data_IF_690431370709
#
_entry.id   IF_690431370709
#
_cell.length_a   1.000
_cell.length_b   1.000
_cell.length_c   1.000
_cell.angle_alpha   90.00
_cell.angle_beta   90.00
_cell.angle_gamma   90.00
#
_symmetry.space_group_name_H-M   'P 1'
#
loop_
_entity.id
_entity.type
_entity.pdbx_description
1 polymer ?
#
# COMPACT_ATOMS: atom_id res chain seq x y z
N UNK A 1 -3.66 -4.22 -11.07
CA UNK A 1 -3.23 -3.03 -10.06
C UNK A 1 -3.84 -1.66 -10.88
N UNK A 2 -4.14 -0.68 -10.01
CA UNK A 2 -5.02 0.65 -10.41
C UNK A 2 -3.75 1.23 -9.27
N UNK A 3 -3.80 2.81 -10.03
CA UNK A 3 -3.20 3.54 -8.98
C UNK A 3 -4.26 5.09 -9.01
N UNK A 4 -4.20 5.96 -8.25
CA UNK A 4 -4.86 6.95 -8.41
C UNK A 4 -4.36 8.32 -7.28
N UNK A 5 -4.16 9.39 -7.58
CA UNK A 5 -3.65 10.50 -6.35
C UNK A 5 -4.88 10.96 -5.25
N UNK A 6 -4.53 10.71 -4.42
CA UNK A 6 -5.32 11.19 -3.58
C UNK A 6 -4.92 12.66 -1.91
N UNK A 7 -6.09 13.31 -2.24
CA UNK A 7 -5.30 14.40 -1.11
C UNK A 7 -4.65 13.37 0.46
N UNK A 8 -3.69 14.31 0.92
CA UNK A 8 -3.01 13.71 1.97
C UNK A 8 -3.78 14.21 3.35
N UNK A 9 -3.80 13.22 4.15
CA UNK A 9 -4.96 12.84 5.26
C UNK A 9 -4.58 13.49 6.48
N UNK A 10 -3.53 13.70 6.51
CA UNK A 10 -2.61 14.15 7.95
C UNK A 10 -1.69 14.95 7.75
N UNK A 11 -0.95 15.68 6.44
CA UNK A 11 0.39 16.50 6.52
C UNK A 11 -0.11 17.49 5.07
N UNK A 12 -1.22 17.79 4.42
CA UNK A 12 -1.36 18.46 3.09
C UNK A 12 -0.71 17.80 1.65
N UNK A 13 0.50 16.88 2.04
CA UNK A 13 0.83 16.31 0.72
C UNK A 13 0.20 15.61 0.38
N UNK A 14 0.02 15.77 -1.09
CA UNK A 14 -0.05 14.63 -2.04
C UNK A 14 -0.25 13.05 -2.15
N UNK A 15 -0.86 12.10 -1.94
CA UNK A 15 0.12 11.02 -1.64
C UNK A 15 -0.65 10.20 -3.05
N UNK A 16 -0.03 9.24 -3.73
CA UNK A 16 -0.55 7.97 -4.56
C UNK A 16 -0.91 7.16 -3.80
N UNK A 17 -2.01 6.44 -3.97
CA UNK A 17 -2.91 5.52 -3.24
C UNK A 17 -3.07 4.35 -4.52
N UNK A 18 -2.09 3.43 -3.95
CA UNK A 18 -2.28 2.27 -4.85
C UNK A 18 -2.74 0.73 -4.99
N UNK A 19 -3.65 0.60 -5.53
CA UNK A 19 -4.91 -0.54 -5.19
C UNK A 19 -3.98 -1.49 -6.33
N UNK A 20 -3.55 -2.85 -5.46
CA UNK A 20 -3.62 -4.01 -5.93
C UNK A 20 -3.93 -5.32 -5.72
N UNK A 21 -4.92 -5.95 -6.48
CA UNK A 21 -6.31 -7.06 -6.35
C UNK A 21 -4.65 -8.60 -6.69
N UNK A 22 -4.63 -9.45 -6.17
CA UNK A 22 -4.48 -10.80 -6.49
C UNK A 22 -5.91 -11.86 -6.69
N UNK A 23 -6.19 -11.94 -7.70
CA UNK A 23 -7.21 -13.36 -8.24
C UNK A 23 -7.06 -14.55 -9.31
N UNK A 24 -7.56 -15.26 -9.14
CA UNK A 24 -7.54 -16.83 -9.79
C UNK A 24 -6.12 -17.63 -9.09
N UNK A 25 -5.92 -17.47 -8.05
CA UNK A 25 -4.79 -18.42 -7.33
C UNK A 25 -5.80 -19.31 -6.10
N UNK A 26 -5.43 -20.53 -5.62
CA UNK A 26 -6.04 -21.71 -4.59
C UNK A 26 -6.32 -20.39 -3.69
N UNK A 27 -7.93 -20.72 -3.06
CA UNK A 27 -8.04 -20.22 -1.83
C UNK A 27 -7.24 -19.62 -0.30
N UNK A 28 -7.61 -18.42 -0.71
CA UNK A 28 -5.85 -18.01 0.79
C UNK A 28 -6.74 -17.51 1.81
N UNK A 29 -6.10 -18.54 2.78
CA UNK A 29 -6.44 -17.99 4.32
C UNK A 29 -5.28 -16.63 4.97
N UNK A 30 -5.84 -16.06 5.42
CA UNK A 30 -4.75 -15.27 6.35
C UNK A 30 -3.33 -15.70 7.04
N UNK A 31 -2.97 -15.36 6.63
CA UNK A 31 -1.00 -15.91 6.54
C UNK A 31 -1.19 -16.20 8.31
N UNK A 32 -0.36 -17.42 8.70
CA UNK A 32 -0.48 -17.07 10.12
C UNK A 32 1.47 -17.06 10.42
N UNK A 33 1.85 -16.79 9.08
CA UNK A 33 3.71 -16.37 9.38
C UNK A 33 3.57 -15.56 8.18
N UNK A 34 4.19 -14.64 8.55
CA UNK A 34 5.03 -13.19 7.43
C UNK A 34 5.53 -14.30 6.25
N UNK A 35 5.14 -13.86 5.46
CA UNK A 35 6.43 -14.65 4.42
C UNK A 35 7.09 -13.91 3.67
N UNK A 36 8.07 -13.78 2.52
CA UNK A 36 8.62 -13.17 2.69
C UNK A 36 8.42 -11.87 1.48
N UNK A 37 7.39 -11.97 0.59
CA UNK A 37 6.55 -10.43 0.31
C UNK A 37 6.14 -9.68 1.50
N UNK A 38 5.49 -10.07 2.21
CA UNK A 38 4.57 -9.33 3.51
C UNK A 38 6.18 -8.67 4.31
N UNK A 39 6.79 -9.51 4.58
CA UNK A 39 8.37 -8.72 4.85
C UNK A 39 8.91 -7.73 4.21
N UNK A 40 8.94 -7.77 2.68
CA UNK A 40 9.13 -6.72 1.81
C UNK A 40 8.25 -5.45 1.89
N UNK A 41 6.84 -5.52 2.01
CA UNK A 41 5.85 -4.75 1.97
C UNK A 41 6.25 -4.06 3.30
N UNK A 42 6.47 -4.55 4.40
CA UNK A 42 6.04 -4.36 5.50
C UNK A 42 8.13 -3.12 5.58
N UNK A 43 8.90 -3.25 5.22
CA UNK A 43 10.31 -2.74 5.15
C UNK A 43 9.75 -1.61 4.57
N UNK A 44 9.23 -1.74 3.53
CA UNK A 44 8.66 0.09 2.84
C UNK A 44 8.13 0.58 3.11
N UNK A 45 7.22 0.38 4.01
CA UNK A 45 6.13 0.81 4.57
C UNK A 45 7.01 1.73 5.83
N UNK A 46 6.62 2.85 6.33
CA UNK A 46 7.28 3.25 7.10
C UNK A 46 6.29 4.18 7.39
N UNK A 47 5.54 4.60 8.51
CA UNK A 47 4.18 5.31 9.34
C UNK A 47 4.65 6.60 9.70
N UNK A 48 6.16 6.45 9.89
CA UNK A 48 7.10 8.16 10.07
C UNK A 48 7.08 9.21 8.96
N UNK A 49 7.59 8.23 7.63
CA UNK A 49 7.62 8.87 6.56
C UNK A 49 5.52 8.70 5.45
N UNK A 50 4.78 8.37 6.29
CA UNK A 50 3.66 8.69 5.87
C UNK A 50 3.16 7.67 4.81
N UNK A 51 4.06 6.87 4.58
CA UNK A 51 4.04 5.42 4.07
C UNK A 51 3.05 4.08 4.72
N UNK A 52 1.52 3.68 4.40
CA UNK A 52 0.49 3.21 5.03
C UNK A 52 0.48 1.86 3.69
N UNK A 53 -0.44 1.07 4.27
CA UNK A 53 -0.88 0.26 3.68
C UNK A 53 -1.98 -0.56 4.71
N UNK A 54 -3.25 -1.27 4.03
CA UNK A 54 -4.31 -2.18 4.17
C UNK A 54 -4.06 -3.05 3.52
N UNK A 55 -4.14 -4.46 3.83
CA UNK A 55 -4.09 -5.54 4.09
C UNK A 55 -5.01 -6.34 4.18
N UNK A 56 -5.64 -7.13 2.87
CA UNK A 56 -6.66 -8.08 3.48
C UNK A 56 -6.56 -9.63 2.33
N UNK A 57 -6.59 -10.68 3.33
CA UNK A 57 -6.23 -11.84 2.76
C UNK A 57 -8.15 -12.56 2.42
N UNK A 58 -8.44 -12.23 1.96
CA UNK A 58 -10.09 -12.79 1.90
C UNK A 58 -9.62 -14.10 1.17
N UNK A 59 -10.69 -15.40 0.85
CA UNK A 59 -10.71 -16.03 0.14
C UNK A 59 -10.32 -16.55 -1.42
N UNK A 60 -10.86 -15.14 -2.02
CA UNK A 60 -11.16 -14.82 -3.42
C UNK A 60 -9.84 -14.66 -4.16
N UNK A 61 -8.73 -14.30 -3.07
CA UNK A 61 -7.41 -13.70 -3.08
C UNK A 61 -7.23 -12.87 -2.01
N UNK A 62 -5.90 -12.00 -2.61
CA UNK A 62 -5.31 -10.81 -1.53
C UNK A 62 -5.70 -9.17 -2.43
N UNK A 63 -5.78 -8.55 -1.48
CA UNK A 63 -6.03 -7.19 -1.57
C UNK A 63 -5.25 -6.19 -1.28
N UNK A 64 -4.51 -5.19 -1.82
CA UNK A 64 -3.61 -4.18 -0.84
C UNK A 64 -3.66 -2.52 -1.20
N UNK A 65 -4.24 -2.22 -0.34
CA UNK A 65 -4.18 -0.50 -0.42
C UNK A 65 -3.21 0.00 -0.08
N UNK A 66 -2.10 0.71 -0.54
CA UNK A 66 -1.06 1.22 -0.22
C UNK A 66 -0.91 2.98 -0.49
N UNK A 67 -0.69 3.97 0.45
CA UNK A 67 -0.57 5.34 0.87
C UNK A 67 1.03 5.35 0.82
N UNK A 68 1.03 6.21 -0.51
CA UNK A 68 2.71 6.37 -0.79
C UNK A 68 2.80 8.23 -1.35
N UNK A 69 3.46 9.08 0.13
CA UNK A 69 3.86 10.30 0.21
C UNK A 69 4.34 10.45 -1.37
N UNK A 70 3.63 11.52 -2.15
CA UNK A 70 4.04 12.65 -2.84
C UNK A 70 5.57 13.29 -2.53
N UNK A 71 6.95 13.41 -3.25
CA UNK A 71 8.06 14.52 -2.74
C UNK A 71 6.96 15.91 -3.17
N UNK A 72 7.48 16.94 -2.15
CA UNK A 72 7.72 18.18 -2.04
C UNK A 72 7.84 18.78 -3.74
N UNK A 73 6.88 18.87 -4.20
CA UNK A 73 7.01 19.58 -5.59
C UNK A 73 8.61 20.36 -5.66
N UNK A 74 9.35 20.38 -6.26
CA UNK A 74 10.55 21.08 -6.75
C UNK A 74 9.87 22.53 -6.48
N UNK A 75 10.83 23.33 -5.48
CA UNK A 75 10.13 24.81 -5.43
C UNK A 75 10.51 25.55 -6.67
N UNK A 76 9.74 26.10 -7.23
CA UNK A 76 9.64 27.08 -8.00
C UNK A 76 11.11 28.00 -8.02
N UNK A 77 11.94 28.28 -8.71
CA UNK A 77 13.33 28.62 -8.45
C UNK A 77 12.65 30.11 -8.54
#
# INVERSE_FOLDING_TARGET
>A
MTWQMEPGTRDERRSVAITWRERGGPMVKAPERRGFGLRLLERGLDPRAGRTAQLDFAPQGFDCRLWLPLPAAPGKP
#
